data_IF_541210703780
#
_entry.id   IF_541210703780
#
_cell.length_a   1.000
_cell.length_b   1.000
_cell.length_c   1.000
_cell.angle_alpha   90.00
_cell.angle_beta   90.00
_cell.angle_gamma   90.00
#
_symmetry.space_group_name_H-M   'P 1'
#
loop_
_entity.id
_entity.type
_entity.pdbx_description
1 polymer ?
#
# COMPACT_ATOMS: atom_id res chain seq x y z
N UNK A 1 -13.77 19.48 17.76
CA UNK A 1 -14.01 19.90 16.65
C UNK A 1 -12.92 19.26 15.81
N UNK A 2 -13.43 18.05 14.62
CA UNK A 2 -13.34 17.23 14.42
C UNK A 2 -11.64 16.84 13.71
N UNK A 3 -10.60 16.39 14.03
CA UNK A 3 -9.46 15.61 14.13
C UNK A 3 -9.35 14.79 12.79
N UNK A 4 -9.62 15.03 12.00
CA UNK A 4 -10.04 14.15 10.82
C UNK A 4 -8.51 13.87 9.97
N UNK A 5 -8.01 12.86 11.22
CA UNK A 5 -6.17 12.72 11.11
C UNK A 5 -6.44 12.11 9.09
N UNK A 6 -5.80 12.86 8.14
CA UNK A 6 -6.38 12.65 6.69
C UNK A 6 -5.35 11.19 6.71
N UNK A 7 -6.17 9.86 6.60
CA UNK A 7 -5.90 8.80 6.67
C UNK A 7 -3.95 8.75 5.06
N UNK A 8 -2.77 8.51 5.67
CA UNK A 8 -1.89 8.49 4.29
C UNK A 8 -2.43 7.56 3.86
N UNK A 9 -1.91 7.31 2.69
CA UNK A 9 -2.13 6.15 1.24
C UNK A 9 -1.41 5.12 1.88
N UNK A 10 -0.15 5.32 2.34
CA UNK A 10 1.15 4.26 2.82
C UNK A 10 0.21 3.60 4.13
N UNK A 11 -0.61 3.88 4.51
CA UNK A 11 -1.20 3.44 5.82
C UNK A 11 -2.56 2.82 5.36
N UNK A 12 -2.85 2.99 4.41
CA UNK A 12 -4.28 2.28 3.93
C UNK A 12 -3.36 1.02 2.86
N UNK A 13 -2.37 1.24 2.62
CA UNK A 13 -1.82 -0.14 1.88
C UNK A 13 -1.18 -0.84 2.98
N UNK A 14 -0.71 -0.62 3.71
CA UNK A 14 -0.37 -1.05 5.06
C UNK A 14 -1.44 -2.28 5.71
N UNK A 15 -2.66 -1.29 5.49
CA UNK A 15 -3.84 -1.82 5.79
C UNK A 15 -4.39 -2.89 5.50
N UNK A 16 -4.55 -2.69 3.94
CA UNK A 16 -5.36 -3.99 2.85
C UNK A 16 -3.85 -4.95 2.89
N UNK A 17 -2.39 -4.80 3.11
CA UNK A 17 -1.79 -6.08 3.04
C UNK A 17 -1.98 -7.15 2.85
N UNK A 18 -2.37 -7.55 4.57
CA UNK A 18 -2.68 -9.05 4.42
C UNK A 18 -3.71 -9.59 3.92
N UNK A 19 -4.47 -8.55 3.13
CA UNK A 19 -5.99 -8.82 2.06
C UNK A 19 -5.07 -9.36 0.68
N UNK A 20 -4.12 -8.90 0.38
CA UNK A 20 -3.64 -9.21 -0.71
C UNK A 20 -3.21 -10.18 -1.13
N UNK A 21 -2.84 -10.40 -2.48
CA UNK A 21 -2.40 -11.77 -3.16
C UNK A 21 -0.68 -11.36 -3.10
N UNK A 22 0.10 -12.52 -3.92
CA UNK A 22 1.31 -12.88 -4.14
C UNK A 22 1.61 -11.57 -5.49
N UNK A 23 0.37 -11.19 -6.37
CA UNK A 23 0.91 -10.43 -7.04
C UNK A 23 0.43 -9.24 -6.65
N UNK A 24 -0.46 -8.51 -5.64
CA UNK A 24 -0.82 -7.61 -5.14
C UNK A 24 0.08 -7.11 -4.47
N UNK A 25 0.54 -7.79 -3.68
CA UNK A 25 1.85 -7.88 -2.49
C UNK A 25 3.04 -6.81 -2.95
N UNK A 26 3.22 -7.65 -4.43
CA UNK A 26 5.20 -6.79 -4.68
C UNK A 26 4.33 -5.61 -5.57
N UNK A 27 3.13 -5.60 -5.81
CA UNK A 27 2.80 -4.10 -6.39
C UNK A 27 2.58 -2.89 -5.36
N UNK A 28 2.29 -3.50 -4.31
CA UNK A 28 2.22 -2.74 -2.54
C UNK A 28 3.79 -2.31 -2.09
N UNK A 29 4.45 -3.54 -2.63
CA UNK A 29 5.62 -3.27 -1.57
C UNK A 29 6.88 -2.25 -2.79
N UNK A 30 6.25 -2.64 -4.03
CA UNK A 30 7.30 -1.56 -4.90
C UNK A 30 6.26 -0.25 -5.04
N UNK A 31 5.23 -0.06 -4.78
CA UNK A 31 4.63 1.50 -4.16
C UNK A 31 5.68 2.33 -2.86
N UNK A 32 5.67 1.31 -2.18
CA UNK A 32 6.08 1.56 -0.78
C UNK A 32 7.61 1.57 -0.42
N UNK A 33 8.40 1.17 -1.05
CA UNK A 33 9.63 1.10 -1.16
C UNK A 33 9.97 2.50 -2.82
N UNK A 34 9.40 2.47 -3.76
CA UNK A 34 9.77 3.52 -4.98
C UNK A 34 8.36 4.82 -4.87
N UNK A 35 8.51 5.24 -3.62
CA UNK A 35 6.69 5.82 -3.65
C UNK A 35 7.06 7.49 -4.46
N UNK A 36 8.29 7.59 -4.10
CA UNK A 36 8.81 9.04 -5.53
C UNK A 36 8.47 8.74 -7.10
N UNK A 37 8.96 7.78 -7.32
CA UNK A 37 9.00 6.99 -8.39
C UNK A 37 7.97 6.95 -9.22
N UNK A 38 6.74 6.44 -8.37
CA UNK A 38 5.58 5.99 -8.92
C UNK A 38 4.32 7.27 -9.17
N UNK A 39 5.12 8.05 -8.40
CA UNK A 39 4.17 9.18 -8.99
C UNK A 39 4.72 9.54 -10.58
N UNK A 40 5.30 9.27 -11.10
CA UNK A 40 5.48 9.76 -12.56
C UNK A 40 5.52 8.49 -13.50
N UNK A 41 5.13 7.52 -12.81
CA UNK A 41 4.74 6.18 -13.77
C UNK A 41 3.29 6.47 -13.77
N UNK A 42 3.24 5.74 -14.77
CA UNK A 42 2.21 5.50 -15.30
C UNK A 42 1.45 3.95 -15.34
N UNK A 43 -0.05 3.37 -15.16
CA UNK A 43 0.06 2.19 -14.67
C UNK A 43 0.62 1.14 -15.62
N UNK A 44 1.14 0.89 -16.84
CA UNK A 44 1.67 -0.05 -17.10
C UNK A 44 3.10 0.05 -16.80
N UNK A 45 3.80 1.34 -16.34
CA UNK A 45 5.15 0.59 -16.13
C UNK A 45 5.33 0.04 -14.86
N UNK A 46 4.29 0.88 -13.89
CA UNK A 46 4.06 0.39 -12.86
C UNK A 46 3.89 -1.44 -12.53
N UNK A 47 2.72 -1.72 -13.41
CA UNK A 47 2.55 -3.05 -14.29
C UNK A 47 3.86 -3.72 -14.13
N UNK A 48 4.95 -3.18 -14.82
CA UNK A 48 6.18 -3.96 -15.59
C UNK A 48 7.00 -4.41 -14.45
N UNK A 49 7.33 -2.91 -13.71
CA UNK A 49 7.83 -3.07 -12.79
C UNK A 49 7.51 -3.88 -11.20
N UNK A 50 6.54 -4.07 -11.39
CA UNK A 50 6.02 -4.78 -10.32
C UNK A 50 5.53 -6.48 -10.22
N UNK A 51 5.77 -6.49 -11.79
CA UNK A 51 5.42 -7.90 -12.42
C UNK A 51 4.23 -8.49 -12.60
N UNK A 52 2.80 -6.91 -12.79
CA UNK A 52 1.66 -7.83 -12.19
C UNK A 52 1.12 -6.99 -13.14
N UNK A 53 -0.62 -6.91 -13.61
CA UNK A 53 -0.90 -6.95 -14.78
C UNK A 53 -1.68 -5.47 -14.26
N UNK A 54 -2.02 -4.78 -15.46
CA UNK A 54 -2.41 -3.54 -15.46
C UNK A 54 -3.86 -3.34 -14.53
N UNK A 55 -4.74 -4.67 -14.75
CA UNK A 55 -5.81 -4.62 -13.97
C UNK A 55 -5.54 -5.34 -12.26
N UNK A 56 -4.51 -5.71 -12.18
CA UNK A 56 -4.01 -6.26 -10.96
C UNK A 56 -3.66 -4.67 -10.53
N UNK A 57 -3.06 -3.77 -10.74
CA UNK A 57 -2.98 -2.42 -10.27
C UNK A 57 -4.08 -1.51 -10.01
N UNK A 58 -5.14 -1.52 -10.81
CA UNK A 58 -6.09 -1.11 -10.49
C UNK A 58 -7.30 -1.66 -9.16
N UNK A 59 -7.03 -3.08 -9.03
CA UNK A 59 -7.60 -3.62 -8.23
C UNK A 59 -7.11 -3.22 -6.70
N UNK A 60 -5.87 -3.27 -6.55
CA UNK A 60 -4.66 -2.84 -5.09
C UNK A 60 -5.47 -1.82 -5.08
N UNK A 61 -5.65 -1.07 -5.78
CA UNK A 61 -5.70 0.70 -5.78
C UNK A 61 -6.97 1.05 -4.96
N UNK A 62 -8.18 0.12 -5.79
CA UNK A 62 -9.57 -0.20 -4.89
C UNK A 62 -9.33 -0.69 -3.95
N UNK A 63 -8.66 -1.91 -3.77
CA UNK A 63 -8.65 -2.35 -2.24
C UNK A 63 -8.41 -1.65 -1.05
N UNK A 64 -7.14 -0.60 -1.64
CA UNK A 64 -6.69 0.37 -0.69
C UNK A 64 -7.53 1.74 -0.38
N UNK A 65 -8.65 1.79 -0.95
CA UNK A 65 -9.72 2.60 -0.86
C UNK A 65 -9.28 3.78 -1.81
N UNK A 66 -8.61 4.01 -2.71
CA UNK A 66 -8.62 4.56 -3.95
C UNK A 66 -9.56 4.82 -5.26
N UNK A 67 -10.02 5.57 -5.52
CA UNK A 67 -11.01 5.10 -6.70
C UNK A 67 -10.50 4.63 -8.38
N UNK A 68 -8.95 4.93 -8.20
CA UNK A 68 -7.67 4.13 -9.01
C UNK A 68 -6.56 4.49 -8.66
N UNK A 69 -5.49 4.52 -10.00
CA UNK A 69 -4.14 4.51 -10.04
C UNK A 69 -3.55 6.11 -10.08
N UNK A 70 -4.78 7.08 -10.89
CA UNK A 70 -4.35 8.46 -10.67
C UNK A 70 -4.67 8.83 -9.59
N UNK A 71 -5.49 8.54 -8.26
CA UNK A 71 -6.44 8.76 -7.38
C UNK A 71 -5.00 8.42 -6.29
N UNK A 72 -4.74 7.37 -6.53
CA UNK A 72 -3.37 6.59 -5.85
C UNK A 72 -2.33 7.97 -5.82
N UNK A 73 -2.07 8.08 -7.21
CA UNK A 73 -1.10 9.47 -7.80
C UNK A 73 -1.12 10.90 -6.63
N UNK A 74 -2.30 11.44 -6.32
CA UNK A 74 -2.61 12.80 -6.35
C UNK A 74 -2.19 12.11 -5.08
N UNK A 75 -2.63 11.50 -4.19
CA UNK A 75 -2.89 11.34 -2.62
C UNK A 75 -1.41 10.86 -2.39
N UNK A 76 -0.42 10.03 -2.99
CA UNK A 76 0.78 10.18 -2.62
C UNK A 76 1.64 11.24 -3.05
N UNK A 77 1.74 12.00 -4.07
CA UNK A 77 2.12 13.69 -4.62
C UNK A 77 1.80 14.48 -3.05
N UNK A 78 1.03 14.67 -2.45
CA UNK A 78 0.00 15.13 -1.96
C UNK A 78 0.81 15.23 -0.82
N UNK A 79 1.62 13.92 -0.07
CA UNK A 79 2.06 13.49 0.52
C UNK A 79 3.31 13.28 0.64
N UNK A 80 4.11 13.55 -0.42
CA UNK A 80 5.24 13.68 -0.68
C UNK A 80 5.78 15.04 -0.26
N UNK A 81 5.16 15.94 -0.21
CA UNK A 81 5.22 17.21 -0.44
C UNK A 81 5.04 17.67 1.35
N UNK A 82 4.68 16.72 1.66
CA UNK A 82 4.29 17.17 3.28
C UNK A 82 5.38 16.45 4.47
N UNK A 83 6.28 15.41 4.23
CA UNK A 83 7.38 14.34 4.78
C UNK A 83 8.29 13.47 4.05
N UNK A 84 9.39 14.12 3.80
CA UNK A 84 10.59 13.40 3.30
C UNK A 84 10.59 11.97 4.11
N UNK A 85 9.86 10.80 4.28
CA UNK A 85 9.56 9.79 4.78
C UNK A 85 10.16 8.65 3.69
N UNK A 86 11.44 7.94 3.75
CA UNK A 86 12.10 7.02 2.77
C UNK A 86 11.81 5.39 3.79
N UNK A 87 10.65 4.92 3.35
CA UNK A 87 10.74 3.54 4.03
C UNK A 87 12.20 2.82 3.85
N UNK A 88 12.77 2.40 4.67
CA UNK A 88 13.77 2.05 4.07
C UNK A 88 13.55 0.40 3.63
N UNK A 89 14.20 -0.31 2.40
CA UNK A 89 14.36 -1.34 1.98
C UNK A 89 14.11 -2.52 3.58
N UNK A 90 13.31 -3.65 3.28
CA UNK A 90 13.74 -4.69 4.84
C UNK A 90 11.87 -4.36 5.11
N UNK A 91 11.46 -5.02 5.14
CA UNK A 91 10.09 -6.07 5.94
C UNK A 91 9.84 -7.45 5.54
N UNK A 92 10.92 -7.79 4.63
CA UNK A 92 9.92 -9.34 4.16
C UNK A 92 11.60 -9.99 4.06
N UNK A 93 11.85 -10.27 5.20
CA UNK A 93 12.58 -11.75 5.32
C UNK A 93 12.33 -12.29 6.49
N UNK A 94 11.52 -13.01 7.06
CA UNK A 94 11.69 -14.02 8.21
C UNK A 94 10.82 -12.96 9.14
N UNK A 95 9.98 -13.58 9.59
CA UNK A 95 9.49 -14.76 10.54
C UNK A 95 7.95 -15.06 10.23
N UNK A 96 7.85 -16.17 9.61
CA UNK A 96 6.85 -17.35 10.22
C UNK A 96 7.27 -17.47 11.29
N UNK A 97 7.15 -17.08 12.72
CA UNK A 97 7.12 -17.95 14.28
C UNK A 97 5.63 -17.68 14.34
N UNK A 98 4.60 -18.45 14.33
CA UNK A 98 3.71 -19.16 15.39
C UNK A 98 2.87 -17.87 15.90
N UNK A 99 2.56 -16.92 16.35
CA UNK A 99 2.29 -15.76 17.31
C UNK A 99 2.00 -14.72 17.09
N UNK A 100 1.52 -14.35 15.77
CA UNK A 100 0.48 -13.60 15.46
C UNK A 100 -1.14 -13.62 15.17
N UNK A 101 -1.47 -14.49 15.06
CA UNK A 101 -2.69 -14.96 15.18
C UNK A 101 -3.67 -14.47 16.25
N UNK A 102 -3.43 -14.28 17.41
CA UNK A 102 -3.85 -14.30 18.72
C UNK A 102 -4.31 -12.75 18.55
N UNK A 103 -3.68 -11.88 18.14
CA UNK A 103 -4.10 -10.47 18.21
C UNK A 103 -5.47 -9.76 17.62
N UNK A 104 -6.07 -10.87 16.30
CA UNK A 104 -6.87 -10.16 15.31
C UNK A 104 -8.47 -10.64 15.88
N UNK A 105 -8.53 -11.76 16.71
CA UNK A 105 -9.22 -12.67 17.59
C UNK A 105 -10.24 -12.22 17.99
N UNK A 106 -9.58 -11.02 19.38
CA UNK A 106 -10.33 -10.93 20.25
C UNK A 106 -10.68 -9.43 20.44
N UNK A 107 -11.57 -8.83 19.80
CA UNK A 107 -12.46 -7.93 19.94
C UNK A 107 -13.78 -7.86 18.87
N UNK A 108 -14.98 -8.78 18.84
CA UNK A 108 -15.51 -9.11 18.28
C UNK A 108 -16.66 -10.18 19.38
N UNK A 109 -16.68 -9.74 20.65
CA UNK A 109 -17.32 -10.47 21.46
C UNK A 109 -17.88 -9.12 22.66
N UNK A 110 -18.63 -7.96 22.57
CA UNK A 110 -19.39 -7.08 23.36
C UNK A 110 -20.98 -7.24 23.23
#
# INVERSE_FOLDING_TARGET
MENKKEIKVIDQIFSCYNELFDAEKRVADYILENSDKVIEMTVSELADASEASNATIVRVCKKCGCKGFHHLKIKMAKETTDSEKKYPMILISMTLSSHFIIFCQTNMKN
#
